data_IF_427436840583
#
_entry.id   IF_427436840583
#
_cell.length_a   1.000
_cell.length_b   1.000
_cell.length_c   1.000
_cell.angle_alpha   90.00
_cell.angle_beta   90.00
_cell.angle_gamma   90.00
#
_symmetry.space_group_name_H-M   'P 1'
#
loop_
_entity.id
_entity.type
_entity.pdbx_description
1 polymer ?
#
# COMPACT_ATOMS: atom_id res chain seq x y z
N UNK A 1 5.38 1.10 23.20
CA UNK A 1 3.90 0.27 23.01
C UNK A 1 4.16 0.12 21.77
N UNK A 2 3.13 -1.19 20.94
CA UNK A 2 2.05 -0.98 19.82
C UNK A 2 1.06 -1.78 20.12
N UNK A 3 -0.11 -1.89 19.68
CA UNK A 3 -0.99 -3.08 19.23
C UNK A 3 -1.63 -3.07 17.65
N UNK A 4 -1.53 -3.70 16.86
CA UNK A 4 -1.68 -4.03 15.59
C UNK A 4 -2.79 -4.94 15.35
N UNK A 5 -3.61 -5.20 14.55
CA UNK A 5 -4.23 -6.25 13.36
C UNK A 5 -4.41 -6.18 12.78
N UNK A 6 -4.88 -6.58 11.84
CA UNK A 6 -6.07 -6.88 10.23
C UNK A 6 -7.50 -7.19 10.56
N UNK A 7 -8.36 -6.22 10.27
CA UNK A 7 -9.71 -6.15 10.97
C UNK A 7 -10.63 -6.45 9.77
N UNK A 8 -11.38 -7.25 9.83
CA UNK A 8 -12.48 -7.08 8.39
C UNK A 8 -13.85 -6.82 9.27
N UNK A 9 -14.32 -5.92 9.50
CA UNK A 9 -15.98 -5.36 10.48
C UNK A 9 -17.22 -5.71 9.24
N UNK A 10 -17.83 -6.75 9.96
CA UNK A 10 -19.18 -6.80 9.03
C UNK A 10 -20.54 -6.53 9.47
N UNK A 11 -20.49 -5.70 10.41
CA UNK A 11 -21.45 -5.34 10.99
C UNK A 11 -20.95 -3.28 11.74
N UNK A 12 -21.70 -2.78 11.73
CA UNK A 12 -22.01 -1.60 13.23
C UNK A 12 -22.10 -1.93 14.01
N UNK A 13 -21.60 -1.45 15.47
CA UNK A 13 -21.70 -2.43 16.70
C UNK A 13 -22.89 -0.94 17.45
N UNK A 14 -22.98 0.63 17.15
CA UNK A 14 -23.16 1.32 17.53
C UNK A 14 -22.95 1.28 19.58
N UNK A 15 -21.76 0.70 19.71
CA UNK A 15 -21.48 0.68 20.82
C UNK A 15 -19.55 0.74 20.56
N UNK A 16 -18.70 0.46 21.36
CA UNK A 16 -17.16 -0.03 21.13
C UNK A 16 -17.37 -1.01 20.93
N UNK A 17 -16.70 -1.40 19.70
CA UNK A 17 -16.28 -2.65 19.07
C UNK A 17 -14.67 -3.15 19.33
N UNK A 18 -14.42 -4.19 20.41
CA UNK A 18 -13.26 -4.39 20.80
C UNK A 18 -12.65 -5.16 19.69
N UNK A 19 -11.47 -5.05 19.54
CA UNK A 19 -10.36 -5.67 18.62
C UNK A 19 -9.13 -6.37 19.54
N UNK A 20 -9.24 -5.92 20.53
CA UNK A 20 -8.00 -5.96 21.82
C UNK A 20 -8.16 -5.31 22.84
N UNK A 21 -7.80 -6.00 23.92
CA UNK A 21 -7.83 -5.07 25.04
C UNK A 21 -7.27 -5.88 26.37
N UNK A 22 -6.58 -4.98 27.29
CA UNK A 22 -6.31 -5.23 28.46
C UNK A 22 -7.04 -4.92 29.76
N UNK A 23 -7.27 -5.93 30.15
CA UNK A 23 -8.45 -5.44 31.45
C UNK A 23 -7.73 -5.33 32.38
N UNK A 24 -7.90 -4.75 33.59
CA UNK A 24 -8.26 -4.48 34.89
C UNK A 24 -9.47 -4.74 35.93
N UNK A 25 -9.71 -4.15 36.58
CA UNK A 25 -10.62 -4.55 37.76
C UNK A 25 -11.94 -3.48 37.48
N UNK A 26 -12.42 -3.17 37.09
CA UNK A 26 -14.08 -2.36 36.21
C UNK A 26 -13.23 -1.16 35.64
N UNK A 27 -12.35 -1.83 34.65
CA UNK A 27 -11.53 -0.77 34.08
C UNK A 27 -10.67 -1.65 32.79
N UNK A 28 -9.60 -0.70 31.74
CA UNK A 28 -8.90 -1.33 31.04
C UNK A 28 -7.63 -0.51 31.05
N UNK A 29 -6.71 -1.24 31.04
CA UNK A 29 -4.99 -0.58 30.70
C UNK A 29 -4.68 0.07 29.47
N UNK A 30 -5.72 -0.69 28.36
CA UNK A 30 -5.02 -0.23 26.56
C UNK A 30 -5.82 -1.12 25.92
N UNK A 31 -6.61 -0.61 24.93
CA UNK A 31 -7.21 -1.09 24.08
C UNK A 31 -7.24 -0.45 22.84
N UNK A 32 -7.62 -1.11 21.57
CA UNK A 32 -8.01 -1.10 20.43
C UNK A 32 -9.00 -1.73 19.97
N UNK A 33 -9.96 -0.55 19.12
CA UNK A 33 -11.06 -0.77 18.68
C UNK A 33 -11.61 -0.67 17.27
N UNK A 34 -12.49 -1.17 16.77
CA UNK A 34 -12.51 -1.25 15.88
C UNK A 34 -13.24 -0.22 15.55
N UNK A 35 -14.43 0.27 16.01
CA UNK A 35 -15.49 1.08 16.29
C UNK A 35 -16.23 1.49 17.72
N UNK A 36 -16.42 3.00 18.14
CA UNK A 36 -16.61 3.43 18.90
C UNK A 36 -18.54 3.55 18.76
N UNK A 37 -19.05 4.45 20.02
CA UNK A 37 -20.38 4.73 19.63
C UNK A 37 -20.43 6.04 18.15
N UNK A 38 -19.50 6.14 18.21
CA UNK A 38 -20.00 7.32 16.87
C UNK A 38 -19.07 6.63 15.60
N UNK A 39 -19.05 5.19 15.88
CA UNK A 39 -18.83 4.03 14.56
C UNK A 39 -17.42 4.74 13.83
N UNK A 40 -16.38 5.10 14.95
CA UNK A 40 -14.54 5.39 14.65
C UNK A 40 -13.82 4.67 15.30
N UNK A 41 -12.88 4.41 14.86
CA UNK A 41 -11.56 3.44 15.12
C UNK A 41 -10.89 4.16 16.27
N UNK A 42 -10.56 3.76 17.19
CA UNK A 42 -9.41 4.10 18.13
C UNK A 42 -8.83 3.50 19.17
N UNK A 43 -8.25 4.17 19.97
CA UNK A 43 -6.71 3.40 20.72
C UNK A 43 -7.23 4.15 21.93
N UNK A 44 -7.28 3.09 23.34
CA UNK A 44 -7.07 3.90 24.76
C UNK A 44 -5.97 3.07 25.41
N UNK A 45 -5.17 4.14 25.81
CA UNK A 45 -4.07 3.96 26.33
C UNK A 45 -4.23 4.78 28.21
N UNK A 46 -4.23 3.99 29.48
CA UNK A 46 -4.34 4.15 30.77
C UNK A 46 -3.45 4.77 31.37
N UNK A 47 -2.48 5.64 31.59
CA UNK A 47 -1.45 6.55 32.01
C UNK A 47 -1.79 6.96 33.36
N UNK A 48 -0.71 6.96 34.15
CA UNK A 48 -0.95 6.82 35.53
C UNK A 48 -1.07 8.28 36.15
N UNK A 49 -0.96 9.51 35.05
CA UNK A 49 -0.41 10.58 35.43
C UNK A 49 -1.81 11.79 35.85
N UNK A 50 -2.63 11.32 36.10
CA UNK A 50 -4.08 12.49 36.41
C UNK A 50 -5.15 11.60 36.45
N UNK A 51 -6.14 12.16 37.30
CA UNK A 51 -7.56 12.06 37.94
C UNK A 51 -8.61 11.43 36.82
N UNK A 52 -8.13 11.08 35.60
CA UNK A 52 -9.46 10.59 34.75
C UNK A 52 -7.98 9.68 33.88
N UNK A 53 -7.58 8.71 33.76
CA UNK A 53 -6.37 8.01 33.59
C UNK A 53 -6.33 7.57 32.14
N UNK A 54 -7.16 7.30 31.43
CA UNK A 54 -7.99 7.12 29.99
C UNK A 54 -7.51 8.02 29.00
N UNK A 55 -6.71 7.94 28.01
CA UNK A 55 -6.41 8.96 26.60
C UNK A 55 -7.07 8.18 25.72
N UNK A 56 -7.67 8.94 24.52
CA UNK A 56 -8.33 8.54 23.58
C UNK A 56 -7.75 8.83 22.57
N UNK A 57 -7.64 8.32 21.38
CA UNK A 57 -7.31 8.76 19.84
C UNK A 57 -8.39 7.77 18.96
N UNK A 58 -9.09 8.71 18.02
CA UNK A 58 -9.77 7.95 17.72
C UNK A 58 -9.45 8.37 15.64
N UNK A 59 -9.86 7.40 15.21
CA UNK A 59 -9.81 8.43 13.37
C UNK A 59 -10.94 9.10 13.32
N UNK A 60 -10.80 9.95 11.87
CA UNK A 60 -12.01 11.08 11.41
C UNK A 60 -12.88 10.06 10.97
N UNK A 61 -12.84 9.01 10.28
CA UNK A 61 -14.16 8.01 9.56
C UNK A 61 -14.21 6.63 9.82
N UNK A 62 -15.22 6.21 9.82
CA UNK A 62 -15.73 4.58 9.80
C UNK A 62 -14.81 3.91 9.48
N UNK A 63 -14.27 2.56 9.92
CA UNK A 63 -13.60 1.65 9.13
C UNK A 63 -14.92 1.49 7.80
N UNK A 64 -14.38 0.38 6.53
CA UNK A 64 -15.39 0.04 5.54
C UNK A 64 -15.81 -1.11 6.32
N UNK A 65 -17.11 -1.64 6.13
CA UNK A 65 -17.63 -3.01 5.91
C UNK A 65 -17.30 -3.68 4.87
N UNK A 66 -16.95 -4.97 5.28
CA UNK A 66 -16.93 -5.90 4.56
C UNK A 66 -15.38 -5.76 3.74
N UNK A 67 -14.07 -5.31 4.52
CA UNK A 67 -13.09 -4.86 3.66
C UNK A 67 -12.25 -5.09 4.91
N UNK A 68 -10.93 -5.47 4.23
CA UNK A 68 -10.08 -5.61 5.23
C UNK A 68 -9.11 -4.10 5.54
N UNK A 69 -9.04 -4.18 6.89
CA UNK A 69 -8.15 -2.50 7.20
C UNK A 69 -7.28 -3.20 8.27
N UNK A 70 -5.98 -3.03 8.03
CA UNK A 70 -5.27 -2.45 9.37
C UNK A 70 -4.89 -1.98 9.91
N UNK A 71 -5.00 -2.08 11.47
CA UNK A 71 -5.03 -1.22 12.37
C UNK A 71 -4.55 -1.14 13.15
N UNK A 72 -3.37 0.10 13.35
CA UNK A 72 -1.91 0.17 14.47
C UNK A 72 -1.93 1.17 16.04
N UNK A 73 -1.88 1.11 16.84
CA UNK A 73 -2.20 1.98 17.98
C UNK A 73 -0.22 2.02 18.31
N UNK A 74 0.14 2.65 18.46
CA UNK A 74 1.61 3.03 19.03
C UNK A 74 1.68 4.10 20.10
N UNK A 75 2.14 3.51 21.24
CA UNK A 75 2.43 4.78 22.62
C UNK A 75 3.89 4.61 22.62
N UNK A 76 4.47 5.95 22.82
CA UNK A 76 6.15 6.12 23.15
C UNK A 76 6.20 6.44 24.19
N UNK A 77 5.51 6.62 25.27
CA UNK A 77 5.48 7.31 26.43
C UNK A 77 5.05 9.12 26.51
N UNK A 78 4.75 10.04 25.40
CA UNK A 78 4.49 11.17 25.46
C UNK A 78 3.47 11.44 24.57
N UNK A 79 3.01 10.26 23.41
CA UNK A 79 2.43 10.32 22.50
C UNK A 79 1.36 9.25 22.15
N UNK A 80 0.08 8.98 22.22
CA UNK A 80 -0.26 8.28 21.31
C UNK A 80 -1.23 8.26 20.00
N UNK A 81 -0.66 7.52 19.23
CA UNK A 81 -0.69 7.19 18.00
C UNK A 81 -1.85 6.51 17.12
N UNK A 82 -2.82 6.45 16.48
CA UNK A 82 -3.23 5.66 15.52
C UNK A 82 -2.81 5.60 13.92
N UNK A 83 -2.76 4.35 13.43
CA UNK A 83 -2.65 4.02 12.06
C UNK A 83 -4.09 3.55 11.09
N UNK A 84 -4.01 3.52 10.29
CA UNK A 84 -5.19 2.56 9.71
C UNK A 84 -4.40 2.54 8.04
N UNK A 85 -4.14 1.21 7.96
CA UNK A 85 -3.85 1.12 6.36
C UNK A 85 -2.45 1.69 6.11
N UNK A 86 -1.24 1.79 7.49
CA UNK A 86 0.10 2.28 7.37
C UNK A 86 -0.02 4.02 7.41
N UNK A 87 -1.28 4.59 7.42
CA UNK A 87 -1.66 5.97 7.43
C UNK A 87 -1.73 6.52 8.78
N UNK A 88 -0.94 7.70 9.32
CA UNK A 88 -1.55 8.01 10.78
C UNK A 88 -2.83 8.70 10.59
N UNK A 89 -3.37 8.47 11.01
CA UNK A 89 -4.93 8.97 11.15
C UNK A 89 -5.10 9.43 12.52
N UNK A 90 -4.68 9.73 13.94
CA UNK A 90 -5.05 10.46 14.71
C UNK A 90 -3.58 10.48 15.77
N UNK A 91 -3.39 11.87 16.32
CA UNK A 91 -2.83 11.67 17.86
C UNK A 91 -3.25 12.35 18.60
N UNK A 92 -2.42 11.85 19.61
CA UNK A 92 -2.70 12.11 21.29
C UNK A 92 -1.96 12.24 22.11
N UNK A 93 -1.17 13.84 21.91
CA UNK A 93 -0.17 13.84 23.37
C UNK A 93 -0.81 13.55 24.37
N UNK A 94 0.11 12.98 25.46
CA UNK A 94 0.16 12.20 26.90
C UNK A 94 1.16 11.07 27.47
N UNK A 95 1.65 12.58 28.05
CA UNK A 95 2.70 12.08 29.10
C UNK A 95 2.42 10.84 29.88
N UNK A 96 3.38 9.65 30.53
CA UNK A 96 3.35 8.80 31.73
C UNK A 96 3.60 7.61 31.20
N UNK A 97 3.64 6.98 32.15
CA UNK A 97 3.95 5.06 32.49
C UNK A 97 2.17 4.63 31.97
N UNK A 98 2.03 3.68 31.39
CA UNK A 98 0.81 2.89 31.17
C UNK A 98 0.58 1.76 32.35
N UNK A 99 0.01 2.19 33.04
CA UNK A 99 -0.39 1.27 34.24
C UNK A 99 -0.46 -0.22 33.83
N UNK A 100 0.05 -1.01 35.22
CA UNK A 100 0.15 -2.34 35.12
C UNK A 100 -1.02 -3.30 35.70
N UNK A 101 -1.54 -4.25 35.19
CA UNK A 101 -2.64 -4.85 35.59
C UNK A 101 -1.91 -6.14 35.15
N UNK A 102 -2.24 -7.20 35.90
CA UNK A 102 -3.10 -8.83 36.16
C UNK A 102 -3.88 -9.33 35.10
N UNK A 103 -4.69 -8.54 35.11
CA UNK A 103 -6.16 -8.99 34.27
C UNK A 103 -5.95 -9.48 32.94
N UNK A 104 -6.97 -10.29 32.25
CA UNK A 104 -6.37 -10.44 30.55
C UNK A 104 -6.71 -10.06 29.77
N UNK A 105 -6.06 -10.17 29.10
CA UNK A 105 -5.69 -9.85 27.51
C UNK A 105 -6.84 -10.71 27.09
N UNK A 106 -7.45 -10.17 25.62
CA UNK A 106 -8.60 -10.23 25.24
C UNK A 106 -8.42 -9.90 23.65
N UNK A 107 -8.95 -10.68 23.09
CA UNK A 107 -9.03 -10.01 21.26
C UNK A 107 -10.45 -10.91 20.93
N UNK A 108 -10.60 -9.83 19.93
CA UNK A 108 -12.57 -9.67 19.96
C UNK A 108 -13.47 -9.55 20.55
N UNK A 109 -13.23 -9.15 22.02
CA UNK A 109 -14.10 -8.80 23.03
C UNK A 109 -13.53 -8.53 24.43
N UNK A 110 -14.18 -7.81 25.33
CA UNK A 110 -14.13 -7.96 26.37
C UNK A 110 -15.14 -8.31 27.56
N UNK A 111 -14.87 -8.58 28.83
CA UNK A 111 -16.23 -8.97 30.17
C UNK A 111 -16.23 -7.88 30.89
N UNK A 112 -16.27 -6.62 30.49
CA UNK A 112 -15.72 -5.52 31.49
C UNK A 112 -16.94 -4.60 31.13
N UNK A 113 -17.57 -4.68 29.68
CA UNK A 113 -18.43 -3.83 29.41
C UNK A 113 -19.24 -4.67 28.19
N UNK A 114 -18.97 -5.68 27.65
CA UNK A 114 -19.51 -6.74 26.71
C UNK A 114 -19.44 -6.23 25.59
N UNK A 115 -18.37 -5.71 25.14
CA UNK A 115 -18.44 -4.83 23.62
C UNK A 115 -17.63 -5.98 22.94
N UNK A 116 -18.28 -6.56 22.13
CA UNK A 116 -17.87 -7.83 21.31
C UNK A 116 -17.80 -6.91 19.85
N UNK A 117 -16.40 -7.63 18.94
CA UNK A 117 -16.62 -7.00 17.51
C UNK A 117 -16.96 -8.56 16.34
N UNK A 118 -17.80 -7.97 15.49
CA UNK A 118 -18.44 -9.00 14.29
C UNK A 118 -17.50 -8.31 13.78
N UNK A 119 -16.98 -9.29 12.87
CA UNK A 119 -15.96 -9.57 11.67
C UNK A 119 -15.22 -10.81 12.08
N UNK A 120 -13.99 -10.76 10.98
CA UNK A 120 -12.69 -11.64 11.08
C UNK A 120 -11.86 -11.15 11.67
N UNK A 121 -10.96 -10.85 12.51
CA UNK A 121 -9.42 -10.32 12.88
C UNK A 121 -8.53 -11.31 12.91
N UNK A 122 -7.32 -10.66 12.04
CA UNK A 122 -6.13 -11.49 11.55
C UNK A 122 -4.76 -10.78 11.88
N UNK A 123 -3.68 -11.85 12.05
CA UNK A 123 -2.01 -11.38 12.29
C UNK A 123 -2.31 -9.79 13.38
N UNK A 124 -2.76 -10.26 14.36
CA UNK A 124 -2.51 -9.88 15.43
C UNK A 124 -0.75 -9.69 16.41
N UNK A 125 -0.48 -8.70 16.49
CA UNK A 125 1.14 -7.90 16.94
C UNK A 125 1.14 -7.05 18.11
N UNK A 126 1.72 -7.32 19.00
CA UNK A 126 1.91 -6.67 20.35
C UNK A 126 3.10 -6.25 20.87
N UNK A 127 3.54 -5.21 20.81
CA UNK A 127 4.71 -4.67 20.69
C UNK A 127 5.08 -4.16 22.27
N UNK A 128 6.50 -3.92 23.32
CA UNK A 128 6.67 -3.63 24.27
C UNK A 128 7.34 -2.02 24.12
N UNK A 129 7.64 -1.47 22.92
CA UNK A 129 7.85 -0.74 22.23
C UNK A 129 7.07 -0.05 21.23
N UNK A 130 7.24 1.61 20.96
CA UNK A 130 6.51 2.58 19.90
C UNK A 130 6.85 1.77 18.66
N UNK A 131 6.21 1.31 17.37
CA UNK A 131 7.01 0.53 16.19
C UNK A 131 7.09 2.22 15.18
N UNK A 132 8.36 2.71 14.11
CA UNK A 132 8.42 3.49 13.60
C UNK A 132 7.10 3.25 12.21
N UNK A 133 6.79 4.35 11.72
CA UNK A 133 6.01 4.26 10.74
C UNK A 133 6.35 3.05 9.36
N UNK A 134 7.30 3.08 9.14
CA UNK A 134 8.35 1.77 8.51
C UNK A 134 8.09 0.41 9.00
N UNK A 135 8.16 0.08 10.04
CA UNK A 135 8.30 -1.14 11.17
C UNK A 135 6.65 -1.59 10.86
N UNK A 136 6.00 -0.23 11.02
CA UNK A 136 4.37 -0.65 10.65
C UNK A 136 4.27 -1.07 9.19
N UNK A 137 4.40 -0.25 8.35
CA UNK A 137 4.45 -0.72 7.20
C UNK A 137 5.31 -2.52 6.63
N UNK A 138 6.15 -2.55 7.56
CA UNK A 138 6.18 -3.77 7.35
C UNK A 138 5.82 -5.28 7.97
N UNK A 139 5.41 -4.69 8.90
CA UNK A 139 4.09 -5.60 9.64
C UNK A 139 3.14 -5.82 8.72
N UNK A 140 2.32 -4.91 8.38
CA UNK A 140 1.66 -4.66 7.71
C UNK A 140 1.46 -6.20 6.21
N UNK A 141 2.68 -5.58 5.91
CA UNK A 141 3.21 -6.97 4.35
C UNK A 141 3.71 -8.26 4.96
N UNK A 142 3.81 -7.95 5.62
CA UNK A 142 4.77 -10.01 6.61
C UNK A 142 3.79 -10.74 7.30
N UNK A 143 3.20 -11.58 6.14
CA UNK A 143 2.42 -12.47 7.22
C UNK A 143 2.87 -13.23 8.54
N UNK A 144 1.99 -13.95 9.57
CA UNK A 144 2.94 -14.61 10.39
C UNK A 144 2.67 -16.11 10.31
N UNK A 145 4.17 -16.13 9.84
CA UNK A 145 3.94 -17.37 9.17
C UNK A 145 3.74 -18.45 10.74
N UNK A 146 3.31 -18.97 10.85
CA UNK A 146 2.79 -20.45 12.40
C UNK A 146 4.46 -20.66 11.81
N UNK A 147 5.11 -20.44 13.02
CA UNK A 147 7.06 -21.05 13.05
C UNK A 147 6.96 -20.90 14.77
N UNK A 148 7.06 -22.26 15.42
CA UNK A 148 7.39 -22.08 16.87
C UNK A 148 7.33 -21.10 17.93
N UNK A 149 6.87 -20.91 18.61
CA UNK A 149 6.42 -20.13 19.68
C UNK A 149 7.67 -19.40 20.27
N UNK A 150 8.23 -18.61 19.97
CA UNK A 150 9.70 -18.31 21.27
C UNK A 150 8.17 -17.30 22.50
N UNK A 151 8.28 -18.27 23.63
CA UNK A 151 7.79 -17.91 24.60
C UNK A 151 9.06 -17.21 25.19
N UNK A 152 8.49 -15.41 25.10
CA UNK A 152 9.54 -14.70 25.07
C UNK A 152 9.24 -14.52 26.98
N UNK A 153 9.92 -15.70 27.76
CA UNK A 153 9.82 -15.67 29.37
C UNK A 153 10.16 -14.41 29.85
N UNK A 154 9.38 -13.51 30.62
CA UNK A 154 9.91 -12.74 31.44
C UNK A 154 10.94 -12.82 32.19
N UNK A 155 11.82 -12.68 31.68
CA UNK A 155 13.76 -12.93 32.24
C UNK A 155 14.04 -11.50 32.99
N UNK A 156 13.73 -11.46 34.38
CA UNK A 156 14.30 -10.43 35.50
C UNK A 156 15.85 -9.77 34.99
N UNK A 157 15.62 -9.03 34.97
CA UNK A 157 16.48 -7.79 34.52
C UNK A 157 17.96 -8.31 35.32
N UNK A 158 19.03 -8.05 34.50
CA UNK A 158 19.97 -8.46 34.74
C UNK A 158 20.72 -7.65 34.87
N UNK A 159 21.64 -7.51 36.13
CA UNK A 159 22.42 -6.13 36.89
C UNK A 159 23.11 -6.23 36.22
N UNK A 160 23.22 -4.50 36.26
CA UNK A 160 24.20 -3.52 35.22
C UNK A 160 26.08 -3.98 35.34
N UNK A 161 26.66 -4.03 34.35
CA UNK A 161 27.98 -4.27 34.86
C UNK A 161 28.11 -3.38 35.69
N UNK A 162 29.14 -3.15 36.41
CA UNK A 162 30.12 -2.24 36.97
C UNK A 162 31.38 -1.57 36.30
N UNK A 163 30.99 -0.35 36.49
CA UNK A 163 32.16 0.50 35.75
C UNK A 163 33.31 0.34 36.14
N UNK A 164 34.59 0.78 35.31
CA UNK A 164 35.58 0.32 35.76
C UNK A 164 36.50 1.67 35.45
N UNK A 165 37.01 2.57 35.98
CA UNK A 165 37.88 3.87 36.19
C UNK A 165 39.00 4.12 34.91
N UNK A 166 38.64 5.22 34.22
CA UNK A 166 39.16 6.22 33.48
C UNK A 166 38.94 7.29 33.14
N UNK A 167 40.05 7.77 33.79
CA UNK A 167 40.01 9.36 33.98
C UNK A 167 40.59 9.94 32.54
N UNK A 168 39.75 11.41 33.02
CA UNK A 168 40.33 12.28 31.27
C UNK A 168 39.49 13.66 31.04
N UNK A 169 39.42 14.47 31.73
CA UNK A 169 38.46 15.78 31.28
C UNK A 169 38.76 15.96 29.69
N UNK A 170 37.36 16.26 28.98
CA UNK A 170 38.01 17.43 28.07
C UNK A 170 36.32 17.70 27.42
N UNK A 171 36.25 19.28 27.45
CA UNK A 171 35.22 19.83 26.89
C UNK A 171 34.96 19.50 25.25
N UNK A 172 33.88 19.35 25.19
CA UNK A 172 33.73 19.68 23.93
C UNK A 172 32.54 19.24 22.79
N UNK A 173 31.19 20.67 23.14
CA UNK A 173 30.19 20.46 22.47
C UNK A 173 30.13 19.80 20.85
N UNK A 174 29.75 18.88 20.57
CA UNK A 174 29.69 18.77 18.76
C UNK A 174 27.78 18.75 18.78
N UNK A 175 27.73 19.51 18.08
CA UNK A 175 26.19 19.97 17.51
C UNK A 175 26.61 18.81 16.51
N UNK A 176 25.39 17.87 16.70
CA UNK A 176 25.55 17.28 15.07
C UNK A 176 24.56 17.61 14.56
N UNK A 177 24.33 17.86 13.04
CA UNK A 177 23.89 18.44 11.96
C UNK A 177 22.71 17.35 12.13
N UNK A 178 21.72 17.71 12.59
CA UNK A 178 20.43 16.42 11.75
C UNK A 178 20.25 16.88 10.45
N UNK A 179 20.06 15.81 9.72
CA UNK A 179 19.53 16.06 8.52
C UNK A 179 18.69 16.61 7.85
N UNK A 180 18.56 17.73 7.05
CA UNK A 180 17.36 18.53 6.78
C UNK A 180 16.65 17.25 6.54
N UNK A 181 15.07 17.48 6.55
CA UNK A 181 14.18 16.03 6.50
C UNK A 181 14.35 16.00 4.81
N UNK A 182 15.54 14.97 4.07
CA UNK A 182 14.90 15.34 2.68
C UNK A 182 13.56 15.87 2.08
N UNK A 183 13.69 16.26 1.11
CA UNK A 183 12.64 17.23 0.80
C UNK A 183 11.58 16.36 0.32
N UNK A 184 10.08 15.93 0.24
CA UNK A 184 9.31 15.07 -0.03
C UNK A 184 9.38 15.20 -1.28
N UNK A 185 9.63 14.14 -2.62
CA UNK A 185 10.08 13.95 -3.31
C UNK A 185 8.57 14.51 -4.52
N UNK A 186 8.72 15.90 -5.06
CA UNK A 186 7.80 15.85 -6.60
C UNK A 186 7.43 15.03 -6.67
N UNK A 187 6.49 14.13 -6.25
CA UNK A 187 5.77 13.34 -6.58
C UNK A 187 5.68 11.67 -7.05
N UNK A 188 6.83 12.31 -8.60
CA UNK A 188 7.19 11.37 -9.62
C UNK A 188 6.32 11.25 -10.45
N UNK A 189 5.35 11.70 -10.23
CA UNK A 189 3.88 11.07 -11.07
C UNK A 189 4.08 11.74 -12.73
N UNK A 190 4.03 10.66 -13.74
CA UNK A 190 4.50 11.06 -14.58
C UNK A 190 3.14 11.17 -15.56
N UNK A 191 1.93 10.37 -15.63
CA UNK A 191 0.98 10.51 -16.01
C UNK A 191 -0.03 9.75 -15.17
N UNK A 192 -0.97 10.04 -15.05
CA UNK A 192 -2.74 9.59 -14.13
C UNK A 192 -3.99 9.66 -14.93
N UNK A 193 -4.33 8.78 -14.87
CA UNK A 193 -6.17 8.62 -16.02
C UNK A 193 -6.74 7.73 -14.98
N UNK A 194 -7.21 8.28 -14.55
CA UNK A 194 -8.65 8.42 -13.53
C UNK A 194 -10.03 7.81 -14.55
N UNK A 195 -10.22 7.48 -15.92
CA UNK A 195 -11.42 7.61 -16.55
C UNK A 195 -12.37 7.71 -16.40
N UNK A 196 -12.61 8.94 -15.39
CA UNK A 196 -14.22 9.32 -14.94
C UNK A 196 -14.96 10.68 -15.78
N UNK A 197 -14.70 10.77 -17.03
CA UNK A 197 -14.87 11.84 -17.97
C UNK A 197 -16.36 11.10 -18.55
N UNK A 198 -16.34 9.66 -18.43
CA UNK A 198 -17.43 9.07 -18.88
C UNK A 198 -17.79 9.55 -20.24
N UNK A 199 -17.43 10.04 -21.19
CA UNK A 199 -17.99 10.41 -22.29
C UNK A 199 -16.66 10.51 -22.88
N UNK A 200 -16.58 10.76 -24.77
CA UNK A 200 -15.68 11.54 -25.66
C UNK A 200 -14.24 10.70 -26.33
N UNK A 201 -13.34 11.25 -26.98
CA UNK A 201 -12.86 10.38 -27.51
C UNK A 201 -10.99 10.93 -27.17
N UNK A 202 -11.41 11.47 -26.07
CA UNK A 202 -10.43 12.27 -24.93
C UNK A 202 -10.23 11.21 -23.87
N UNK A 203 -9.02 11.43 -22.92
CA UNK A 203 -8.66 11.55 -21.46
C UNK A 203 -7.65 12.04 -20.94
N UNK A 204 -8.10 13.11 -20.06
CA UNK A 204 -6.96 14.15 -19.30
C UNK A 204 -6.09 13.05 -18.03
N UNK A 205 -4.58 13.73 -18.63
CA UNK A 205 -3.73 13.49 -18.08
C UNK A 205 -3.94 14.50 -16.09
N UNK A 206 -4.56 13.50 -15.58
CA UNK A 206 -4.58 14.19 -13.87
C UNK A 206 -2.84 14.52 -13.47
N UNK A 207 -2.23 13.91 -14.15
CA UNK A 207 -0.43 14.10 -13.61
C UNK A 207 -0.28 15.97 -13.45
N UNK A 208 -0.40 16.43 -14.32
CA UNK A 208 -0.28 18.01 -14.81
C UNK A 208 0.97 17.97 -15.67
N UNK A 209 1.29 16.67 -16.34
CA UNK A 209 1.92 16.56 -17.71
C UNK A 209 1.49 16.74 -18.63
N UNK A 210 0.27 16.68 -19.03
CA UNK A 210 -0.12 17.15 -20.28
C UNK A 210 -0.08 16.06 -21.50
N UNK A 211 -0.16 15.09 -20.71
CA UNK A 211 0.08 13.62 -21.35
C UNK A 211 -1.59 13.06 -22.24
N UNK A 212 -2.07 14.44 -22.53
CA UNK A 212 -3.48 13.79 -22.95
C UNK A 212 -3.87 12.52 -24.19
N UNK A 213 -4.54 11.59 -23.62
CA UNK A 213 -4.54 10.33 -24.15
C UNK A 213 -5.85 9.93 -25.07
N UNK A 214 -5.91 9.67 -26.33
CA UNK A 214 -6.71 9.19 -27.38
C UNK A 214 -7.44 7.94 -27.20
N UNK A 215 -8.53 7.81 -27.02
CA UNK A 215 -9.36 6.42 -27.49
C UNK A 215 -9.16 6.01 -28.77
N UNK A 216 -9.13 4.69 -28.95
CA UNK A 216 -9.04 3.96 -30.10
C UNK A 216 -10.73 4.27 -30.75
N UNK A 217 -11.07 3.25 -32.19
CA UNK A 217 -12.68 3.18 -32.36
C UNK A 217 -13.33 2.17 -31.23
N UNK A 218 -12.40 1.14 -30.93
CA UNK A 218 -13.41 0.20 -30.10
C UNK A 218 -13.74 0.12 -28.66
N UNK A 219 -12.44 1.32 -27.60
CA UNK A 219 -12.27 1.80 -26.74
C UNK A 219 -13.90 2.36 -26.18
N UNK A 220 -14.50 1.77 -25.03
CA UNK A 220 -16.04 2.60 -24.83
C UNK A 220 -15.74 2.78 -23.22
N UNK A 221 -16.34 3.90 -22.77
CA UNK A 221 -16.64 4.13 -21.42
C UNK A 221 -17.94 3.17 -20.97
N UNK A 222 -17.81 3.01 -19.38
CA UNK A 222 -18.39 2.77 -18.60
C UNK A 222 -18.53 2.77 -17.20
N UNK A 223 -19.74 2.88 -16.75
CA UNK A 223 -19.80 3.53 -15.06
C UNK A 223 -19.36 2.60 -14.26
N UNK A 224 -19.24 0.66 -14.52
CA UNK A 224 -18.52 0.21 -13.77
C UNK A 224 -17.39 -0.21 -13.46
N UNK A 225 -16.73 1.16 -12.96
CA UNK A 225 -15.47 1.25 -12.49
C UNK A 225 -14.98 0.93 -11.57
N UNK A 226 -13.59 0.75 -11.12
CA UNK A 226 -13.19 0.71 -9.72
C UNK A 226 -13.52 1.47 -8.90
N UNK A 227 -13.15 2.89 -9.72
CA UNK A 227 -13.81 3.72 -8.97
C UNK A 227 -14.45 4.71 -9.67
N UNK A 228 -15.60 4.69 -9.60
CA UNK A 228 -16.31 5.58 -10.97
C UNK A 228 -16.49 4.78 -12.28
N UNK A 229 -16.19 5.81 -13.18
CA UNK A 229 -15.88 5.22 -14.49
C UNK A 229 -15.01 4.46 -14.72
N UNK A 230 -15.06 3.95 -16.18
CA UNK A 230 -13.59 3.06 -16.70
C UNK A 230 -13.82 2.59 -18.01
N UNK A 231 -12.84 2.41 -18.70
CA UNK A 231 -12.89 2.01 -20.16
C UNK A 231 -12.73 0.27 -20.50
N UNK A 232 -13.52 0.17 -21.17
CA UNK A 232 -14.04 -1.21 -22.05
C UNK A 232 -12.82 -0.94 -22.79
N UNK A 233 -12.41 -2.20 -22.79
CA UNK A 233 -11.14 -2.88 -24.11
C UNK A 233 -12.23 -4.23 -24.73
N UNK A 234 -12.20 -4.14 -26.09
CA UNK A 234 -12.65 -5.45 -27.04
C UNK A 234 -11.90 -6.18 -26.87
N UNK A 235 -10.32 -5.96 -27.17
CA UNK A 235 -10.01 -7.18 -27.10
C UNK A 235 -8.98 -6.98 -29.12
N UNK A 236 -9.11 -5.96 -29.47
CA UNK A 236 -8.66 -5.34 -30.21
C UNK A 236 -8.20 -3.98 -30.85
N UNK A 237 -8.71 -2.84 -29.89
CA UNK A 237 -8.56 -1.33 -29.74
C UNK A 237 -7.44 -1.02 -28.36
N UNK A 238 -7.48 -0.21 -28.19
CA UNK A 238 -6.22 0.72 -27.51
C UNK A 238 -6.42 2.29 -27.20
N UNK A 239 -6.22 3.15 -26.01
CA UNK A 239 -5.83 4.60 -26.00
C UNK A 239 -4.78 4.71 -26.27
N UNK A 240 -4.20 5.62 -27.16
CA UNK A 240 -2.92 6.11 -27.25
C UNK A 240 -2.35 7.54 -26.98
N UNK A 241 -1.37 7.54 -26.03
CA UNK A 241 -0.45 8.77 -25.66
C UNK A 241 0.64 8.74 -26.81
N UNK A 242 0.73 9.92 -27.26
CA UNK A 242 1.74 10.72 -28.07
C UNK A 242 3.49 10.32 -27.27
N UNK A 243 4.34 10.62 -27.99
CA UNK A 243 5.57 10.42 -27.56
C UNK A 243 5.83 11.30 -26.74
N UNK A 244 6.32 11.50 -25.66
CA UNK A 244 6.73 12.48 -24.83
C UNK A 244 7.62 12.66 -24.16
N UNK A 245 8.71 13.36 -23.92
CA UNK A 245 9.93 12.75 -23.10
C UNK A 245 9.75 12.70 -21.33
N UNK A 246 8.49 13.30 -20.76
CA UNK A 246 8.21 12.58 -19.25
C UNK A 246 8.00 10.94 -19.74
N UNK A 247 7.72 10.82 -20.52
CA UNK A 247 7.32 9.24 -20.51
C UNK A 247 8.59 8.15 -20.85
N UNK A 248 10.20 8.77 -20.73
CA UNK A 248 10.93 8.50 -21.13
C UNK A 248 11.76 7.72 -19.47
N UNK A 249 11.11 7.02 -19.34
CA UNK A 249 11.43 6.84 -17.95
C UNK A 249 12.84 5.93 -17.83
N UNK A 250 14.32 6.42 -17.20
CA UNK A 250 15.47 5.36 -17.23
C UNK A 250 15.91 5.12 -16.02
N UNK A 251 16.17 5.52 -14.60
CA UNK A 251 16.62 4.97 -13.46
C UNK A 251 15.64 4.10 -12.92
N UNK A 252 14.43 4.53 -12.96
CA UNK A 252 13.60 3.88 -11.97
C UNK A 252 12.16 4.23 -12.26
N UNK A 253 11.04 3.04 -12.49
CA UNK A 253 9.50 3.36 -12.89
C UNK A 253 8.50 2.46 -11.76
N UNK A 254 7.45 3.09 -11.75
CA UNK A 254 6.25 2.19 -11.47
C UNK A 254 5.15 2.47 -12.38
N UNK A 255 4.62 1.27 -12.70
CA UNK A 255 3.61 1.18 -13.68
C UNK A 255 2.39 0.88 -13.11
N UNK A 256 1.32 1.29 -13.05
CA UNK A 256 -0.20 0.88 -12.47
C UNK A 256 -1.75 0.72 -13.00
N UNK A 257 -2.35 0.23 -12.16
CA UNK A 257 -3.44 0.14 -13.30
C UNK A 257 -4.56 -0.68 -11.93
N UNK A 258 -5.77 -0.25 -12.17
CA UNK A 258 -6.53 -1.28 -11.71
C UNK A 258 -7.05 -2.48 -13.29
N UNK A 259 -7.43 -3.69 -12.81
CA UNK A 259 -8.32 -4.31 -14.19
C UNK A 259 -8.82 -5.19 -13.73
N UNK A 260 -9.78 -5.42 -15.31
CA UNK A 260 -10.77 -6.60 -15.17
C UNK A 260 -10.83 -7.36 -16.32
N UNK A 261 -10.03 -8.61 -16.37
CA UNK A 261 -10.28 -9.25 -17.61
C UNK A 261 -11.64 -10.24 -17.70
N UNK A 262 -11.77 -9.76 -18.61
CA UNK A 262 -13.27 -10.82 -19.34
C UNK A 262 -13.18 -12.10 -20.12
N UNK A 263 -11.80 -12.14 -20.70
CA UNK A 263 -12.05 -13.16 -21.30
C UNK A 263 -10.30 -13.26 -20.94
N UNK A 264 -9.34 -14.87 -21.55
CA UNK A 264 -8.13 -15.02 -21.55
C UNK A 264 -7.71 -15.32 -23.21
N UNK A 265 -6.69 -14.33 -23.41
CA UNK A 265 -6.22 -14.30 -24.64
C UNK A 265 -5.46 -15.68 -25.34
N UNK A 266 -4.81 -16.35 -24.03
CA UNK A 266 -4.04 -17.43 -24.96
C UNK A 266 -2.62 -16.74 -25.35
N UNK A 267 -1.77 -15.40 -25.07
CA UNK A 267 -0.90 -14.81 -25.35
C UNK A 267 -0.98 -13.73 -24.67
N UNK A 268 0.31 -12.93 -25.11
CA UNK A 268 0.39 -11.07 -24.36
C UNK A 268 -0.69 -10.77 -24.51
N UNK A 269 -1.34 -10.19 -23.12
CA UNK A 269 -2.63 -9.52 -22.67
C UNK A 269 -1.82 -7.61 -22.47
N UNK A 270 -1.96 -6.77 -23.53
CA UNK A 270 -1.53 -5.64 -22.65
C UNK A 270 -2.06 -4.51 -22.04
N UNK A 271 -1.62 -3.96 -20.78
CA UNK A 271 -2.23 -3.20 -19.99
C UNK A 271 -2.05 -1.65 -20.46
N UNK A 272 -0.57 -1.58 -19.85
CA UNK A 272 0.45 -0.92 -20.68
C UNK A 272 1.73 -0.81 -21.22
N UNK A 273 2.10 -0.33 -22.33
CA UNK A 273 3.17 -0.28 -23.27
C UNK A 273 3.70 1.05 -24.17
N UNK A 274 5.08 0.88 -23.58
CA UNK A 274 5.72 1.51 -24.04
C UNK A 274 6.35 1.41 -25.71
N UNK A 275 6.42 1.89 -26.64
CA UNK A 275 6.94 1.30 -28.09
C UNK A 275 7.55 1.15 -28.09
N UNK A 276 8.91 0.56 -28.78
CA UNK A 276 10.16 0.76 -30.06
C UNK A 276 10.03 0.29 -31.53
N UNK A 277 10.70 0.59 -32.13
CA UNK A 277 10.85 -0.35 -33.31
C UNK A 277 11.10 -1.43 -33.46
N UNK A 278 9.83 -2.42 -33.42
CA UNK A 278 9.98 -3.77 -33.24
C UNK A 278 10.29 -4.53 -31.48
N UNK A 279 10.13 -3.88 -30.57
CA UNK A 279 10.16 -3.83 -29.49
C UNK A 279 9.17 -3.13 -28.20
N UNK A 280 10.03 -3.44 -27.28
CA UNK A 280 8.79 -2.88 -25.84
C UNK A 280 10.01 -1.73 -25.43
N UNK A 281 9.69 -1.13 -24.79
CA UNK A 281 10.82 -0.21 -23.35
C UNK A 281 10.21 -0.78 -22.11
N UNK A 282 9.24 -0.58 -21.79
CA UNK A 282 8.80 -1.19 -20.72
C UNK A 282 6.95 -1.34 -20.85
N UNK A 283 6.38 -2.46 -20.19
CA UNK A 283 5.19 -3.17 -20.09
C UNK A 283 4.66 -4.12 -18.93
N UNK A 284 3.53 -3.23 -18.83
CA UNK A 284 2.77 -4.29 -17.40
C UNK A 284 2.20 -5.29 -18.61
N UNK A 285 1.94 -6.23 -18.18
CA UNK A 285 0.88 -6.99 -19.04
C UNK A 285 0.08 -7.91 -18.01
N UNK A 286 -1.63 -7.89 -18.62
CA UNK A 286 -2.32 -8.95 -17.35
C UNK A 286 -2.28 -10.37 -17.60
N UNK A 287 -2.15 -10.89 -18.84
CA UNK A 287 -1.78 -12.17 -19.21
C UNK A 287 -0.70 -12.30 -20.34
N UNK A 288 0.40 -13.60 -20.01
CA UNK A 288 1.52 -14.08 -21.02
C UNK A 288 0.96 -15.20 -21.92
N UNK A 289 1.08 -15.76 -22.53
CA UNK A 289 0.91 -17.08 -23.46
C UNK A 289 0.59 -17.78 -22.48
N UNK A 290 1.36 -18.12 -21.18
CA UNK A 290 1.09 -19.47 -19.98
C UNK A 290 -0.12 -18.77 -18.97
N UNK A 291 -0.69 -17.60 -19.74
CA UNK A 291 -1.82 -16.53 -18.85
C UNK A 291 -1.59 -16.27 -17.38
N UNK A 292 0.13 -15.99 -17.22
CA UNK A 292 0.33 -15.34 -16.04
C UNK A 292 0.38 -13.78 -16.15
N UNK A 293 0.37 -12.65 -15.04
CA UNK A 293 0.20 -11.01 -15.29
C UNK A 293 1.91 -11.22 -15.03
N UNK A 294 2.53 -10.14 -16.59
CA UNK A 294 3.91 -10.01 -16.30
C UNK A 294 4.38 -8.33 -16.41
N UNK A 295 5.00 -7.92 -15.75
CA UNK A 295 5.75 -6.52 -16.17
C UNK A 295 7.25 -7.25 -16.63
N UNK A 296 7.39 -5.96 -17.71
CA UNK A 296 8.86 -6.63 -19.02
C UNK A 296 9.53 -4.96 -18.98
N UNK A 297 10.60 -4.45 -18.83
CA UNK A 297 11.60 -3.46 -19.36
C UNK A 297 13.08 -3.66 -20.12
N UNK A 298 13.08 -2.93 -21.16
CA UNK A 298 14.18 -3.21 -21.79
C UNK A 298 15.56 -2.67 -21.28
N UNK A 299 16.50 -2.72 -21.66
CA UNK A 299 18.10 -2.45 -21.38
C UNK A 299 18.33 -2.02 -22.61
N UNK A 300 18.09 -2.69 -23.85
CA UNK A 300 18.62 -2.76 -25.10
C UNK A 300 17.32 -2.25 -25.97
N UNK A 301 17.93 -1.33 -27.65
CA UNK A 301 16.81 -1.34 -28.29
C UNK A 301 16.31 -2.44 -29.22
N UNK A 302 16.51 -3.63 -28.90
CA UNK A 302 16.21 -4.84 -29.44
C UNK A 302 15.37 -5.78 -28.19
N UNK A 303 14.89 -6.74 -28.80
CA UNK A 303 14.06 -7.79 -27.52
C UNK A 303 15.03 -8.63 -26.54
N UNK A 304 16.78 -8.56 -27.36
CA UNK A 304 17.29 -9.16 -26.32
C UNK A 304 17.76 -8.40 -24.89
N UNK A 305 17.67 -7.33 -24.80
CA UNK A 305 17.46 -6.60 -23.88
C UNK A 305 16.38 -6.98 -22.34
N UNK A 306 15.12 -7.31 -22.46
CA UNK A 306 14.31 -7.91 -22.20
C UNK A 306 14.35 -8.27 -20.56
N UNK A 307 13.97 -7.79 -19.63
CA UNK A 307 14.01 -8.16 -18.23
C UNK A 307 12.70 -8.14 -18.00
N UNK A 308 11.98 -9.46 -17.61
CA UNK A 308 10.84 -9.68 -16.81
C UNK A 308 10.55 -10.38 -15.62
N UNK A 309 9.65 -10.00 -14.56
CA UNK A 309 9.09 -11.28 -14.04
C UNK A 309 7.70 -10.87 -14.38
N UNK A 310 7.07 -12.18 -13.74
CA UNK A 310 5.76 -12.59 -14.11
C UNK A 310 5.44 -13.11 -12.60
N UNK A 311 3.95 -12.72 -12.12
CA UNK A 311 3.29 -13.91 -10.92
C UNK A 311 3.23 -15.42 -11.07
N UNK A 312 2.93 -15.85 -10.48
CA UNK A 312 2.71 -17.41 -10.01
C UNK A 312 1.56 -17.71 -11.16
N UNK A 313 0.42 -17.12 -10.44
CA UNK A 313 -1.10 -17.30 -10.89
C UNK A 313 -1.64 -16.55 -12.17
N UNK A 314 -2.56 -16.83 -13.23
CA UNK A 314 -3.64 -16.16 -13.59
C UNK A 314 -4.26 -15.33 -13.10
N UNK A 315 -4.32 -14.07 -13.11
CA UNK A 315 -5.98 -13.24 -12.76
C UNK A 315 -6.83 -13.71 -12.77
N UNK A 316 -7.85 -13.36 -11.95
CA UNK A 316 -9.29 -14.12 -12.30
C UNK A 316 -9.83 -13.06 -13.07
N UNK A 317 -11.16 -13.92 -13.94
CA UNK A 317 -11.36 -13.31 -14.92
C UNK A 317 -12.95 -12.66 -13.70
N UNK A 318 -13.40 -11.67 -14.53
CA UNK A 318 -14.80 -11.00 -14.05
C UNK A 318 -14.43 -10.73 -12.84
N UNK A 319 -13.24 -10.00 -12.48
CA UNK A 319 -12.51 -9.65 -11.03
C UNK A 319 -11.42 -8.36 -11.21
N UNK A 320 -11.79 -7.36 -10.29
CA UNK A 320 -10.90 -6.45 -10.60
C UNK A 320 -9.57 -7.26 -9.84
N UNK A 321 -8.62 -6.54 -9.85
CA UNK A 321 -6.97 -6.92 -9.52
C UNK A 321 -6.07 -5.57 -10.06
N UNK A 322 -5.62 -4.86 -8.51
CA UNK A 322 -4.48 -3.93 -9.11
C UNK A 322 -3.35 -4.35 -8.97
N UNK A 323 -3.08 -4.17 -10.63
CA UNK A 323 -1.47 -4.97 -10.76
C UNK A 323 -0.36 -3.67 -10.98
N UNK A 324 0.66 -3.84 -10.01
CA UNK A 324 2.02 -3.02 -10.16
C UNK A 324 3.13 -3.74 -10.69
N UNK A 325 3.95 -2.99 -11.22
CA UNK A 325 5.19 -2.34 -11.56
C UNK A 325 6.01 -1.67 -11.24
N UNK A 326 7.21 -2.57 -10.52
CA UNK A 326 8.18 -1.37 -9.56
C UNK A 326 9.57 -1.70 -10.24
N UNK A 327 10.66 -0.59 -10.32
CA UNK A 327 11.80 -0.71 -11.10
C UNK A 327 12.38 0.39 -9.96
N UNK A 328 13.85 0.09 -9.47
CA UNK A 328 14.43 1.10 -8.35
C UNK A 328 15.73 1.62 -8.63
N UNK A 329 16.12 0.52 -10.39
CA UNK A 329 17.30 0.73 -11.07
C UNK A 329 18.46 -0.58 -10.94
N UNK A 330 17.92 -1.50 -9.51
CA UNK A 330 18.43 -2.47 -9.12
C UNK A 330 17.65 -3.72 -9.09
N UNK A 331 16.44 -3.91 -8.91
CA UNK A 331 15.21 -4.92 -8.63
C UNK A 331 14.01 -4.64 -9.46
N UNK A 332 13.26 -5.36 -9.89
CA UNK A 332 12.28 -5.67 -11.01
C UNK A 332 10.98 -5.83 -10.26
N UNK A 333 9.92 -5.32 -9.86
CA UNK A 333 8.82 -5.95 -9.20
C UNK A 333 7.94 -6.13 -9.79
N UNK A 334 6.89 -7.46 -9.23
CA UNK A 334 5.69 -7.16 -10.06
C UNK A 334 4.50 -7.63 -8.36
N UNK A 335 3.84 -6.44 -8.02
CA UNK A 335 2.76 -6.93 -7.11
C UNK A 335 1.29 -6.71 -7.88
N UNK A 336 0.42 -7.96 -7.08
CA UNK A 336 -0.96 -7.76 -7.29
C UNK A 336 -1.73 -7.60 -6.29
N UNK A 337 -3.01 -6.18 -6.29
CA UNK A 337 -3.63 -6.07 -4.45
C UNK A 337 -2.69 -5.86 -3.48
N UNK A 338 -1.49 -5.46 -3.68
CA UNK A 338 -0.70 -4.76 -2.93
C UNK A 338 0.53 -5.82 -2.41
N UNK A 339 0.23 -6.97 -2.80
CA UNK A 339 1.43 -8.32 -2.64
C UNK A 339 1.64 -8.76 -3.62
N UNK A 340 2.99 -8.75 -3.35
CA UNK A 340 4.38 -8.52 -4.21
C UNK A 340 4.33 -10.30 -4.35
N UNK A 341 4.24 -10.54 -5.96
CA UNK A 341 3.97 -11.49 -6.38
C UNK A 341 4.99 -12.12 -7.48
N UNK A 342 6.24 -11.54 -7.59
CA UNK A 342 7.55 -11.70 -8.47
C UNK A 342 8.59 -10.65 -8.27
N UNK A 343 9.73 -11.22 -8.35
CA UNK A 343 11.02 -10.31 -7.65
C UNK A 343 12.00 -10.98 -8.76
N UNK A 344 12.82 -10.16 -9.22
CA UNK A 344 13.90 -10.31 -10.14
C UNK A 344 15.21 -8.91 -9.71
N UNK A 345 16.36 -9.61 -9.18
CA UNK A 345 17.83 -8.56 -9.08
C UNK A 345 18.07 -8.79 -10.22
N UNK A 346 17.95 -6.89 -11.10
CA UNK A 346 18.42 -6.36 -12.60
C UNK A 346 18.86 -5.59 -12.41
N UNK A 347 19.96 -4.94 -13.11
CA UNK A 347 20.94 -3.84 -13.17
C UNK A 347 20.52 -3.16 -14.60
N UNK A 348 20.59 -1.99 -14.36
CA UNK A 348 20.46 -1.91 -15.45
C UNK A 348 19.86 0.19 -16.01
N UNK A 349 20.06 1.14 -17.19
CA UNK A 349 19.45 1.92 -17.80
C UNK A 349 17.78 1.13 -18.18
N UNK A 350 16.56 1.54 -17.89
CA UNK A 350 15.65 1.29 -18.84
C UNK A 350 15.93 2.20 -20.80
N UNK A 351 15.62 1.53 -21.10
CA UNK A 351 15.84 2.29 -22.71
C UNK A 351 15.20 3.63 -22.88
N UNK A 352 14.76 4.52 -23.73
CA UNK A 352 14.50 5.70 -24.34
C UNK A 352 13.91 5.29 -25.77
N UNK A 353 12.59 6.06 -26.12
CA UNK A 353 11.97 5.97 -27.08
C UNK A 353 11.35 6.89 -27.69
N UNK A 354 11.21 7.12 -28.77
CA UNK A 354 10.26 8.53 -29.77
C UNK A 354 8.84 7.93 -29.84
N UNK A 355 8.81 6.37 -29.52
CA UNK A 355 7.39 5.38 -29.85
C UNK A 355 6.35 5.82 -28.76
N UNK A 356 5.14 5.75 -29.22
CA UNK A 356 3.69 5.94 -28.33
C UNK A 356 3.69 5.18 -26.92
N UNK A 357 3.00 5.75 -25.84
CA UNK A 357 2.66 4.64 -24.97
C UNK A 357 1.22 4.36 -25.54
N UNK A 358 1.05 3.26 -25.02
CA UNK A 358 -0.59 2.61 -25.50
C UNK A 358 -1.10 1.99 -23.80
N UNK A 359 -2.09 2.09 -23.96
CA UNK A 359 -3.20 1.70 -22.89
C UNK A 359 -4.05 0.49 -23.39
N UNK A 360 -4.10 -1.02 -23.10
CA UNK A 360 -4.92 -1.96 -23.55
C UNK A 360 -4.51 -2.22 -25.12
N UNK A 361 -3.27 -2.15 -25.34
CA UNK A 361 -3.10 -3.07 -26.38
C UNK A 361 -1.77 -2.40 -26.84
N UNK A 362 -1.36 -2.99 -28.01
CA UNK A 362 0.31 -2.66 -28.51
C UNK A 362 0.00 -2.57 -30.55
N UNK A 363 0.86 -1.86 -30.81
CA UNK A 363 0.90 -1.96 -32.52
C UNK A 363 2.24 -2.67 -32.75
N UNK A 364 3.00 -3.39 -31.61
CA UNK A 364 4.12 -3.72 -31.75
C UNK A 364 3.70 -5.63 -32.25
N UNK A 365 3.01 -5.87 -31.89
CA UNK A 365 2.62 -7.33 -32.01
C UNK A 365 1.28 -7.64 -32.10
N UNK A 366 0.74 -6.79 -32.00
CA UNK A 366 -1.17 -6.77 -31.47
C UNK A 366 -1.84 -7.90 -30.70
N UNK A 367 -0.78 -7.39 -29.69
CA UNK A 367 -1.19 -8.23 -28.25
C UNK A 367 -2.46 -6.73 -27.45
N UNK A 368 -3.69 -7.54 -27.28
CA UNK A 368 -4.56 -6.57 -27.28
C UNK A 368 -5.41 -7.09 -25.35
N UNK A 369 -5.93 -6.28 -24.85
CA UNK A 369 -6.55 -6.39 -23.53
C UNK A 369 -7.82 -6.75 -23.97
N UNK A 370 -8.79 -7.97 -23.29
CA UNK A 370 -9.97 -7.46 -23.40
C UNK A 370 -10.81 -7.63 -21.94
N UNK A 371 -11.80 -6.40 -21.27
CA UNK A 371 -11.73 -6.45 -20.26
C UNK A 371 -12.18 -5.06 -20.19
N UNK A 372 -11.76 -4.29 -18.28
CA UNK A 372 -12.21 -3.13 -18.30
C UNK A 372 -11.05 -2.82 -17.43
N UNK A 373 -10.09 -1.75 -17.65
CA UNK A 373 -9.06 -0.84 -16.88
C UNK A 373 -9.26 0.35 -16.42
N UNK A 374 -9.07 0.72 -15.23
CA UNK A 374 -9.00 1.60 -14.57
C UNK A 374 -8.25 2.51 -13.43
N UNK A 375 -8.00 3.27 -13.32
CA UNK A 375 -6.85 4.04 -12.35
C UNK A 375 -5.68 3.74 -12.72
N UNK A 376 -4.81 4.20 -13.94
CA UNK A 376 -3.78 4.30 -14.60
C UNK A 376 -2.79 5.20 -13.87
N UNK A 377 -1.65 4.95 -13.14
CA UNK A 377 -0.79 6.03 -12.65
C UNK A 377 0.86 5.43 -13.20
N UNK A 378 1.58 6.39 -13.55
CA UNK A 378 2.69 6.08 -13.76
C UNK A 378 3.57 7.15 -13.41
N UNK A 379 5.04 6.07 -12.62
CA UNK A 379 5.53 7.14 -11.90
C UNK A 379 7.37 6.73 -12.73
N UNK A 380 8.02 7.72 -12.30
CA UNK A 380 9.61 8.11 -12.27
C UNK A 380 10.13 7.36 -11.57
N UNK A 381 9.61 6.54 -10.54
CA UNK A 381 10.53 6.06 -9.53
C UNK A 381 9.88 4.88 -8.96
N UNK A 382 10.42 4.30 -8.38
CA UNK A 382 9.81 2.89 -8.02
C UNK A 382 9.10 3.40 -6.47
N UNK A 383 7.87 3.01 -6.60
CA UNK A 383 6.81 2.94 -5.41
C UNK A 383 7.04 1.92 -4.32
N UNK A 384 7.04 2.88 -2.82
CA UNK A 384 7.16 1.47 -1.55
C UNK A 384 5.60 0.91 -1.46
N UNK A 385 5.90 -0.29 -1.09
CA UNK A 385 4.78 -0.76 -0.64
C UNK A 385 3.49 -0.38 -0.37
N UNK A 386 4.21 0.52 0.63
CA UNK A 386 2.78 1.77 1.17
C UNK A 386 2.44 2.75 0.09
N UNK A 387 3.15 3.48 -0.83
CA UNK A 387 2.55 4.17 -1.75
C UNK A 387 2.07 3.42 -2.74
N UNK A 388 1.71 1.79 -3.02
CA UNK A 388 0.96 0.84 -3.72
C UNK A 388 -0.25 0.90 -2.85
N UNK A 389 -0.01 0.46 -1.60
CA UNK A 389 -1.03 0.14 -1.02
C UNK A 389 -2.34 1.48 -0.39
N UNK A 390 -1.76 2.62 -0.60
CA UNK A 390 -2.30 4.14 -0.63
C UNK A 390 -3.01 4.18 -2.25
N UNK A 391 -2.19 4.23 -2.92
CA UNK A 391 -2.87 4.41 -4.48
C UNK A 391 -3.76 3.27 -4.83
N UNK A 392 -3.84 2.21 -4.46
CA UNK A 392 -4.79 1.35 -4.78
C UNK A 392 -6.22 1.33 -4.29
N UNK A 393 -5.70 1.92 -3.01
CA UNK A 393 -7.17 2.52 -2.12
C UNK A 393 -7.93 3.87 -2.14
N UNK A 394 -6.81 4.70 -2.68
CA UNK A 394 -7.60 6.33 -3.23
C UNK A 394 -7.60 6.66 -4.46
N UNK A 395 -8.64 6.57 -4.79
CA UNK A 395 -9.26 7.12 -6.38
C UNK A 395 -8.34 8.61 -6.79
N UNK A 396 -7.99 8.33 -8.11
CA UNK A 396 -7.54 9.93 -8.48
C UNK A 396 -8.61 10.54 -8.31
N UNK A 397 -8.27 11.81 -8.30
CA UNK A 397 -9.23 12.93 -8.31
C UNK A 397 -9.86 13.06 -9.91
N UNK A 398 -10.82 13.15 -9.66
CA UNK A 398 -11.46 13.92 -11.02
C UNK A 398 -11.65 15.26 -11.26
N UNK A 399 -10.50 16.01 -12.13
CA UNK A 399 -10.40 17.06 -12.41
C UNK A 399 -11.48 17.87 -13.23
#
# INVERSE_FOLDING_TARGET
MTLEAWVYPTATSGTWSTILLKEQPGALVYALYAASPTNQPGAVFNTATTASGERIVAGAAPLPLNAWSHLVATYDGTTLRLYINGSLVGTQPVAGAIVTSTGALRIGGNNVWGEYFQGLVDEVRIYNRALSPAEIQTDMSTPIVGGTTSVVSNTTPSPAPAPSPGTGQGSGQVEVPVPAPAPAPASGLVAAYAFNEGSGQTVSDASGNNNTATLGGGVAWTSQGRFGNALVFNGADFVSLPAAAALDLTTAMTLEAWVYPTATSGTWSTILLKEQPGALVYALYAASPTNQPSTVFNTATTASGERIVAGAAPLPLNAWSHLVATYDGTTLRLYINGSLVGTQPVAGAIVTSTGALRIGGNNVWGEYFQGLVDEVRIYNRALSPAEIQTDMNTPLAAQ
#
